data_IF_920294438280
#
_entry.id   IF_920294438280
#
_cell.length_a   1.000
_cell.length_b   1.000
_cell.length_c   1.000
_cell.angle_alpha   90.00
_cell.angle_beta   90.00
_cell.angle_gamma   90.00
#
_symmetry.space_group_name_H-M   'P 1'
#
loop_
_entity.id
_entity.type
_entity.pdbx_description
1 polymer ?
#
# COMPACT_ATOMS: atom_id res chain seq x y z
N UNK A 1 -22.90 40.92 12.95
CA UNK A 1 -22.87 40.14 11.49
C UNK A 1 -21.68 40.35 10.63
N UNK A 2 -20.74 40.00 11.03
CA UNK A 2 -19.23 40.27 10.42
C UNK A 2 -18.59 39.12 10.18
N UNK A 3 -18.80 38.39 8.89
CA UNK A 3 -18.14 37.18 8.42
C UNK A 3 -17.07 37.78 7.87
N UNK A 4 -15.46 37.25 7.63
CA UNK A 4 -15.08 37.70 6.34
C UNK A 4 -15.28 37.48 5.02
N UNK A 5 -14.75 38.26 4.51
CA UNK A 5 -14.98 37.86 2.74
C UNK A 5 -15.04 36.72 2.06
N UNK A 6 -15.48 36.54 1.85
CA UNK A 6 -15.77 34.76 1.70
C UNK A 6 -14.52 35.00 0.39
N UNK A 7 -13.65 34.59 0.13
CA UNK A 7 -12.69 34.10 -1.12
C UNK A 7 -13.64 33.14 -2.19
N UNK A 8 -12.97 34.45 -3.53
CA UNK A 8 -14.01 33.71 -4.36
C UNK A 8 -13.74 31.84 -4.84
N UNK A 9 -14.91 31.45 -5.44
CA UNK A 9 -15.27 29.91 -5.80
C UNK A 9 -13.67 29.60 -6.05
N UNK A 10 -13.14 29.66 -6.99
CA UNK A 10 -11.89 29.57 -7.50
C UNK A 10 -10.98 29.17 -6.56
N UNK A 11 -10.63 29.89 -5.80
CA UNK A 11 -9.92 30.02 -4.91
C UNK A 11 -9.80 27.98 -3.59
N UNK A 12 -11.33 28.12 -3.61
CA UNK A 12 -11.15 26.69 -3.11
C UNK A 12 -10.98 25.67 -3.86
N UNK A 13 -11.43 25.64 -5.16
CA UNK A 13 -10.95 24.94 -6.17
C UNK A 13 -9.43 24.79 -6.19
N UNK A 14 -8.55 25.88 -6.04
CA UNK A 14 -7.02 25.91 -6.59
C UNK A 14 -6.62 24.99 -4.79
N UNK A 15 -7.37 25.29 -3.66
CA UNK A 15 -6.93 24.63 -2.61
C UNK A 15 -7.35 22.86 -2.76
N UNK A 16 -8.62 22.68 -3.06
CA UNK A 16 -8.84 21.00 -3.35
C UNK A 16 -8.08 20.60 -4.17
N UNK A 17 -7.68 21.35 -5.52
CA UNK A 17 -6.80 20.73 -6.53
C UNK A 17 -4.87 20.24 -5.42
N UNK A 18 -4.88 21.20 -5.15
CA UNK A 18 -3.45 21.30 -4.11
C UNK A 18 -3.08 19.97 -3.14
N UNK A 19 -4.51 19.82 -2.74
CA UNK A 19 -4.97 18.83 -1.80
C UNK A 19 -5.07 17.30 -2.16
N UNK A 20 -5.76 17.49 -3.65
CA UNK A 20 -5.52 16.17 -4.40
C UNK A 20 -4.52 15.90 -4.59
N UNK A 21 -3.66 17.10 -4.92
CA UNK A 21 -1.80 16.33 -5.67
C UNK A 21 -1.09 15.93 -4.39
N UNK A 22 -1.18 16.36 -3.39
CA UNK A 22 -0.42 16.05 -2.15
C UNK A 22 -0.85 14.95 -1.34
N UNK A 23 -2.13 14.81 -1.38
CA UNK A 23 -2.48 12.83 -1.18
C UNK A 23 -1.87 12.13 -2.78
N UNK A 24 -1.71 12.56 -3.77
CA UNK A 24 -1.60 11.59 -5.42
C UNK A 24 0.51 11.59 -4.53
N UNK A 25 1.07 12.73 -4.37
CA UNK A 25 2.43 12.46 -4.04
C UNK A 25 2.63 11.39 -3.33
N UNK A 26 1.63 11.40 -1.95
CA UNK A 26 2.58 10.38 -0.79
C UNK A 26 1.96 8.96 -1.42
N UNK A 27 1.03 8.90 -1.89
CA UNK A 27 0.29 7.28 -2.69
C UNK A 27 1.76 7.41 -3.63
N UNK A 28 1.99 7.97 -4.41
CA UNK A 28 3.49 7.80 -5.35
C UNK A 28 4.57 7.27 -4.95
N UNK A 29 4.85 7.95 -3.49
CA UNK A 29 5.92 7.77 -2.55
C UNK A 29 6.15 6.90 -2.25
N UNK A 30 4.93 6.22 -1.57
CA UNK A 30 4.75 4.87 -0.74
C UNK A 30 4.92 3.82 -2.08
N UNK A 31 4.52 3.92 -3.09
CA UNK A 31 4.65 3.09 -4.14
C UNK A 31 6.13 3.11 -4.61
N UNK A 32 7.09 4.20 -4.69
CA UNK A 32 8.02 3.68 -4.79
C UNK A 32 9.13 3.27 -3.68
N UNK A 33 8.66 3.81 -2.46
CA UNK A 33 9.73 3.14 -1.33
C UNK A 33 9.05 1.41 -1.29
N UNK A 34 8.43 1.25 -1.81
CA UNK A 34 7.46 -0.66 -2.27
C UNK A 34 8.51 -1.06 -3.23
N UNK A 35 8.42 -0.15 -4.04
CA UNK A 35 8.53 -0.63 -5.60
C UNK A 35 10.58 -1.08 -5.31
N UNK A 36 11.46 -0.26 -4.48
CA UNK A 36 12.34 0.04 -4.65
C UNK A 36 12.68 -1.04 -3.46
N UNK A 37 12.29 -1.38 -2.36
CA UNK A 37 12.14 -2.70 -1.41
C UNK A 37 11.81 -3.85 -2.24
N UNK A 38 11.16 -4.02 -2.97
CA UNK A 38 11.05 -5.12 -3.64
C UNK A 38 11.95 -5.68 -4.35
N UNK A 39 12.73 -4.79 -5.17
CA UNK A 39 13.95 -4.59 -5.84
C UNK A 39 15.01 -5.38 -5.22
N UNK A 40 15.80 -4.76 -4.07
CA UNK A 40 16.27 -4.54 -3.08
C UNK A 40 16.03 -6.45 -2.31
N UNK A 41 15.27 -6.67 -2.03
CA UNK A 41 14.81 -8.22 -1.58
C UNK A 41 14.72 -9.29 -3.10
N UNK A 42 14.74 -8.82 -4.42
CA UNK A 42 14.60 -9.86 -6.00
C UNK A 42 16.32 -10.30 -5.75
N UNK A 43 16.69 -11.09 -5.39
CA UNK A 43 18.07 -12.11 -5.71
C UNK A 43 18.05 -13.08 -6.64
N UNK A 44 16.96 -13.13 -7.74
CA UNK A 44 16.55 -14.12 -8.20
C UNK A 44 16.66 -13.62 -9.86
N UNK A 45 16.37 -14.43 -11.23
CA UNK A 45 16.51 -13.61 -12.22
C UNK A 45 14.31 -13.18 -12.31
N UNK A 46 14.65 -12.05 -12.30
CA UNK A 46 13.36 -11.26 -12.38
C UNK A 46 12.28 -11.58 -13.83
N UNK A 47 12.03 -12.85 -13.56
CA UNK A 47 11.23 -13.63 -14.63
C UNK A 47 9.92 -12.54 -14.34
N UNK A 48 9.28 -11.38 -15.09
CA UNK A 48 7.89 -10.66 -15.59
C UNK A 48 6.78 -11.17 -14.40
N UNK A 49 6.80 -12.89 -15.03
CA UNK A 49 5.52 -13.50 -14.14
C UNK A 49 5.69 -13.86 -12.79
N UNK A 50 7.08 -14.05 -11.95
CA UNK A 50 7.23 -14.06 -10.75
C UNK A 50 6.72 -12.85 -10.30
N UNK A 51 7.55 -11.84 -10.28
CA UNK A 51 7.25 -10.44 -10.09
C UNK A 51 5.35 -9.80 -10.33
N UNK A 52 4.86 -10.74 -11.14
CA UNK A 52 3.50 -9.72 -11.33
C UNK A 52 2.48 -10.96 -10.25
N UNK A 53 3.07 -12.32 -9.80
CA UNK A 53 2.43 -12.64 -9.03
C UNK A 53 2.52 -12.78 -7.10
N UNK A 54 3.87 -12.15 -6.86
CA UNK A 54 4.26 -11.14 -6.15
C UNK A 54 3.41 -10.49 -5.49
N UNK A 55 3.67 -9.14 -6.61
CA UNK A 55 2.80 -8.04 -6.72
C UNK A 55 1.45 -7.96 -6.21
N UNK A 56 0.80 -8.79 -7.01
CA UNK A 56 -0.85 -9.65 -6.73
C UNK A 56 -0.99 -10.09 -5.30
N UNK A 57 -0.21 -11.06 -5.03
CA UNK A 57 -0.81 -11.71 -3.64
C UNK A 57 0.02 -10.61 -2.78
N UNK A 58 0.84 -9.89 -3.07
CA UNK A 58 1.07 -8.60 -1.66
C UNK A 58 -0.31 -7.68 -1.36
N UNK A 59 -0.47 -7.22 -3.16
CA UNK A 59 -1.92 -6.45 -3.36
C UNK A 59 -3.36 -6.94 -2.40
N UNK A 60 -3.36 -8.30 -2.60
CA UNK A 60 -4.53 -9.03 -2.06
C UNK A 60 -4.38 -8.74 -0.80
N UNK A 61 -3.63 -9.04 -0.01
CA UNK A 61 -3.10 -9.11 1.69
C UNK A 61 -3.04 -8.17 2.13
N UNK A 62 -2.51 -7.03 1.19
CA UNK A 62 -2.58 -5.42 1.60
C UNK A 62 -4.33 -5.33 1.70
N UNK A 63 -4.96 -5.31 0.70
CA UNK A 63 -6.77 -4.72 0.91
C UNK A 63 -7.60 -5.92 1.87
N UNK A 64 -6.88 -7.32 1.89
CA UNK A 64 -7.43 -7.94 3.16
C UNK A 64 -7.10 -7.23 4.72
N UNK A 65 -5.76 -7.10 5.01
CA UNK A 65 -5.41 -6.25 5.99
C UNK A 65 -6.03 -5.20 6.60
N UNK A 66 -5.97 -4.19 5.01
CA UNK A 66 -6.75 -2.82 4.91
C UNK A 66 -8.29 -3.15 5.39
N UNK A 67 -9.07 -3.70 5.18
CA UNK A 67 -9.95 -4.30 5.44
C UNK A 67 -10.77 -4.23 7.04
N UNK A 68 -9.49 -5.23 7.60
CA UNK A 68 -9.56 -5.74 8.97
C UNK A 68 -9.39 -4.10 9.68
N UNK A 69 -8.59 -3.34 9.06
CA UNK A 69 -8.45 -2.23 10.00
C UNK A 69 -9.46 -0.92 9.76
N UNK A 70 -10.51 -1.45 9.28
CA UNK A 70 -11.53 -0.29 8.52
C UNK A 70 -12.47 -0.88 10.42
N UNK A 71 -12.50 -1.86 11.02
CA UNK A 71 -13.26 -1.97 12.25
C UNK A 71 -12.48 -1.26 12.98
N UNK A 72 -11.43 -0.43 12.93
CA UNK A 72 -10.83 0.66 13.93
C UNK A 72 -10.41 1.94 13.52
N UNK A 73 -11.47 2.68 13.44
CA UNK A 73 -11.57 3.95 12.41
C UNK A 73 -10.60 5.03 13.08
N UNK A 74 -10.44 4.96 14.53
CA UNK A 74 -10.10 5.98 15.93
C UNK A 74 -8.42 5.98 15.29
N UNK A 75 -7.72 4.82 14.60
CA UNK A 75 -6.57 5.51 14.24
C UNK A 75 -6.23 6.43 13.34
N UNK A 76 -5.25 6.78 13.23
CA UNK A 76 -4.64 7.66 12.19
C UNK A 76 -4.66 7.13 11.14
N UNK A 77 -4.90 8.10 9.50
CA UNK A 77 -4.66 7.65 8.80
C UNK A 77 -3.36 6.71 8.01
N UNK A 78 -2.47 7.38 8.73
CA UNK A 78 -1.17 6.83 8.58
C UNK A 78 -0.87 5.54 9.19
N UNK A 79 -1.06 5.66 10.47
CA UNK A 79 -0.89 4.45 11.42
C UNK A 79 -1.51 3.05 10.45
N UNK A 80 -2.82 3.39 10.11
CA UNK A 80 -3.21 2.30 9.56
C UNK A 80 -3.02 1.94 8.22
N UNK A 81 -2.77 3.07 7.32
CA UNK A 81 -1.43 2.32 6.36
C UNK A 81 -0.21 1.39 6.67
N UNK A 82 0.42 1.74 7.76
CA UNK A 82 1.63 1.34 8.33
C UNK A 82 1.34 -0.22 8.73
N UNK A 83 0.21 -0.61 9.42
CA UNK A 83 -0.46 -1.41 10.20
C UNK A 83 -0.66 -2.77 9.05
N UNK A 84 -1.38 -2.18 8.15
CA UNK A 84 -1.90 -2.55 6.65
C UNK A 84 -0.85 -3.57 5.97
N UNK A 85 0.34 -2.37 5.83
CA UNK A 85 1.53 -2.48 4.86
C UNK A 85 2.22 -3.74 5.69
N UNK A 86 2.36 -3.81 6.80
CA UNK A 86 3.40 -4.48 7.96
C UNK A 86 2.34 -5.75 7.93
N UNK A 87 1.36 -6.12 7.58
CA UNK A 87 0.29 -7.27 8.19
C UNK A 87 0.63 -7.96 6.61
N UNK A 88 0.29 -7.12 5.14
CA UNK A 88 0.61 -7.46 4.25
C UNK A 88 1.93 -7.97 4.21
N UNK A 89 3.40 -7.62 4.37
CA UNK A 89 4.36 -7.91 4.14
C UNK A 89 4.20 -9.43 4.80
N UNK A 90 4.22 -9.52 6.44
CA UNK A 90 4.04 -10.86 7.20
C UNK A 90 3.58 -11.76 6.36
N UNK A 91 2.01 -11.70 5.72
CA UNK A 91 1.39 -12.12 5.23
C UNK A 91 1.91 -12.91 3.77
N UNK A 92 2.66 -11.81 2.81
CA UNK A 92 3.71 -12.26 1.99
C UNK A 92 4.55 -13.48 2.35
N UNK A 93 5.29 -13.38 3.44
CA UNK A 93 6.36 -14.52 4.23
C UNK A 93 5.53 -15.70 3.96
N UNK A 94 4.37 -15.76 5.20
CA UNK A 94 3.56 -16.94 5.31
C UNK A 94 3.10 -17.57 4.07
N UNK A 95 3.04 -16.88 3.12
CA UNK A 95 1.88 -17.54 2.00
C UNK A 95 2.88 -17.68 0.86
N UNK A 96 4.57 -17.45 0.97
CA UNK A 96 5.55 -18.25 0.77
C UNK A 96 6.03 -19.57 1.15
N UNK A 97 6.07 -19.27 2.40
CA UNK A 97 6.03 -20.23 2.90
C UNK A 97 5.24 -21.83 2.89
N UNK A 98 3.72 -21.27 2.86
CA UNK A 98 2.73 -22.44 2.93
C UNK A 98 2.59 -22.78 0.99
N UNK A 99 3.03 -21.77 0.21
CA UNK A 99 3.16 -22.04 -1.10
C UNK A 99 4.32 -22.98 -1.57
N UNK A 100 5.61 -22.92 -1.04
CA UNK A 100 6.64 -23.79 -0.78
C UNK A 100 6.51 -24.93 -0.02
N UNK A 101 5.60 -25.53 0.69
CA UNK A 101 5.11 -26.57 1.20
C UNK A 101 4.38 -26.83 0.65
N UNK A 102 3.22 -26.41 -0.09
CA UNK A 102 2.18 -27.10 -1.12
C UNK A 102 2.89 -27.77 -2.01
N UNK A 103 3.41 -26.50 -3.01
CA UNK A 103 4.31 -27.43 -3.97
C UNK A 103 5.91 -28.04 -3.58
N UNK A 104 6.32 -27.52 -2.93
CA UNK A 104 7.67 -28.56 -2.27
C UNK A 104 7.67 -29.72 -1.41
N UNK A 105 6.70 -30.10 -1.75
CA UNK A 105 6.34 -31.81 -1.57
C UNK A 105 7.48 -32.98 -1.82
N UNK A 106 8.67 -32.01 -2.87
CA UNK A 106 9.42 -32.81 -3.59
C UNK A 106 10.82 -31.79 -2.87
N UNK A 107 11.58 -32.63 -1.68
CA UNK A 107 12.82 -32.55 -1.20
C UNK A 107 13.17 -31.14 -0.42
N UNK A 108 14.50 -31.12 0.35
CA UNK A 108 14.69 -30.43 1.39
C UNK A 108 15.95 -29.27 0.67
#
# INVERSE_FOLDING_TARGET
MNGPASLPDWWQLLQQWAQQLLHASTLAFIGLVVGIGQLLQSRERLQARVVIGRALTAGALGMAAGTVLAWWPELPWVAQAGLAAALASLGTSGLERVFARIVGGGKP
#
